data_IF_664800677465
#
_entry.id   IF_664800677465
#
_cell.length_a   1.000
_cell.length_b   1.000
_cell.length_c   1.000
_cell.angle_alpha   90.00
_cell.angle_beta   90.00
_cell.angle_gamma   90.00
#
_symmetry.space_group_name_H-M   'P 1'
#
loop_
_entity.id
_entity.type
_entity.pdbx_description
1 polymer ?
#
# COMPACT_ATOMS: atom_id res chain seq x y z
N UNK A 1 -0.37 -11.98 13.82
CA UNK A 1 -1.02 -11.10 13.21
C UNK A 1 -0.70 -10.15 12.44
N UNK A 2 0.89 -9.81 12.44
CA UNK A 2 1.39 -9.28 11.28
C UNK A 2 1.02 -9.67 9.91
N UNK A 3 0.67 -10.81 9.51
CA UNK A 3 0.21 -10.98 8.19
C UNK A 3 -1.36 -10.03 8.15
N UNK A 4 -1.78 -10.09 8.74
CA UNK A 4 -3.27 -9.57 8.70
C UNK A 4 -3.16 -8.03 8.37
N UNK A 5 -2.60 -7.38 9.12
CA UNK A 5 -2.74 -5.91 9.04
C UNK A 5 -1.85 -5.75 7.58
N UNK A 6 -0.68 -6.65 7.30
CA UNK A 6 -0.07 -5.81 5.72
C UNK A 6 -0.98 -6.32 4.56
N UNK A 7 -2.26 -7.56 5.02
CA UNK A 7 -3.04 -7.59 3.84
C UNK A 7 -3.93 -6.63 4.27
N UNK A 8 -4.45 -5.99 4.67
CA UNK A 8 -5.37 -5.05 5.13
C UNK A 8 -4.95 -3.63 4.38
N UNK A 9 -3.52 -3.21 4.65
CA UNK A 9 -3.12 -1.93 3.98
C UNK A 9 -3.10 -2.28 2.25
N UNK A 10 -2.46 -3.81 1.92
CA UNK A 10 -2.26 -3.93 0.51
C UNK A 10 -3.52 -4.00 -0.37
N UNK A 11 -4.65 -4.21 -0.03
CA UNK A 11 -5.87 -4.25 -0.77
C UNK A 11 -6.34 -3.06 -0.71
N UNK A 12 -5.75 -2.13 -0.11
CA UNK A 12 -6.48 -0.50 -0.36
C UNK A 12 -6.53 0.18 -1.68
N UNK A 13 -5.14 -0.24 -1.76
CA UNK A 13 -4.90 0.74 -3.66
C UNK A 13 -5.36 -0.09 -4.30
N UNK A 14 -5.41 -1.44 -4.69
CA UNK A 14 -6.80 -1.94 -5.43
C UNK A 14 -7.91 -0.97 -5.87
N UNK A 15 -8.49 -1.71 -4.28
CA UNK A 15 -9.89 -0.84 -3.92
C UNK A 15 -10.20 0.24 -4.73
N UNK A 16 -9.51 1.23 -4.96
CA UNK A 16 -9.39 2.74 -4.85
C UNK A 16 -9.33 2.51 -6.74
N UNK A 17 -8.42 2.03 -6.65
CA UNK A 17 -8.48 1.82 -8.79
C UNK A 17 -9.63 0.88 -9.38
N UNK A 18 -9.80 0.14 -8.87
CA UNK A 18 -11.19 -0.70 -9.19
C UNK A 18 -12.34 0.24 -9.27
N UNK A 19 -12.57 0.44 -8.25
CA UNK A 19 -13.67 1.37 -7.98
C UNK A 19 -13.52 3.07 -9.37
N UNK A 20 -12.43 3.68 -9.18
CA UNK A 20 -12.06 4.25 -9.92
C UNK A 20 -12.11 3.62 -11.53
N UNK A 21 -11.72 2.34 -11.68
CA UNK A 21 -12.08 2.17 -13.31
C UNK A 21 -13.41 1.43 -13.74
N UNK A 22 -14.17 1.27 -12.67
CA UNK A 22 -15.59 0.85 -12.93
C UNK A 22 -16.17 2.09 -12.92
N UNK A 23 -16.21 3.21 -12.28
CA UNK A 23 -16.68 4.86 -12.60
C UNK A 23 -16.12 5.33 -14.49
N UNK A 24 -15.26 4.91 -14.35
CA UNK A 24 -14.76 5.33 -15.95
C UNK A 24 -15.28 3.89 -16.72
N UNK A 25 -16.09 3.02 -16.93
CA UNK A 25 -16.93 2.61 -17.90
C UNK A 25 -16.41 1.05 -18.21
N UNK A 26 -15.06 1.02 -17.11
CA UNK A 26 -13.59 0.22 -17.70
C UNK A 26 -13.94 -1.29 -17.11
N UNK A 27 -15.29 -1.91 -16.88
CA UNK A 27 -15.46 -2.76 -15.99
C UNK A 27 -15.09 -4.47 -16.51
N UNK A 28 -15.11 -4.03 -17.77
CA UNK A 28 -14.88 -5.32 -18.95
C UNK A 28 -13.18 -5.39 -18.36
N UNK A 29 -12.39 -4.09 -18.14
CA UNK A 29 -11.21 -4.56 -17.77
C UNK A 29 -10.26 -4.88 -16.39
N UNK A 30 -11.24 -4.46 -15.60
CA UNK A 30 -11.58 -4.44 -13.88
C UNK A 30 -11.36 -6.17 -14.14
N UNK A 31 -12.70 -6.92 -14.79
CA UNK A 31 -12.90 -8.32 -14.69
C UNK A 31 -11.80 -8.70 -15.23
N UNK A 32 -11.29 -8.62 -16.54
CA UNK A 32 -10.31 -9.41 -16.55
C UNK A 32 -9.13 -9.36 -16.03
N UNK A 33 -8.53 -7.88 -15.17
CA UNK A 33 -7.32 -8.39 -14.22
C UNK A 33 -8.04 -8.90 -13.10
N UNK A 34 -9.19 -8.78 -12.48
CA UNK A 34 -9.73 -10.26 -11.49
C UNK A 34 -9.51 -11.32 -12.06
N UNK A 35 -9.57 -11.28 -13.01
CA UNK A 35 -9.61 -13.16 -13.43
C UNK A 35 -7.54 -13.36 -13.27
N UNK A 36 -6.98 -12.95 -14.37
CA UNK A 36 -5.76 -13.24 -13.62
C UNK A 36 -5.24 -13.20 -12.74
N UNK A 37 -5.54 -12.56 -11.83
CA UNK A 37 -5.31 -12.39 -10.17
C UNK A 37 -5.43 -13.35 -9.55
N UNK A 38 -6.78 -13.98 -9.87
CA UNK A 38 -7.73 -15.00 -9.30
C UNK A 38 -6.41 -16.36 -9.65
N UNK A 39 -6.22 -16.11 -10.48
CA UNK A 39 -5.55 -17.77 -11.53
C UNK A 39 -4.00 -17.75 -10.51
N UNK A 40 -3.48 -16.56 -10.86
CA UNK A 40 -1.83 -16.35 -10.24
C UNK A 40 -1.86 -16.24 -8.87
N UNK A 41 -2.98 -16.30 -8.18
CA UNK A 41 -3.02 -15.90 -6.59
C UNK A 41 -3.21 -17.62 -6.56
N UNK A 42 -4.26 -18.38 -6.83
CA UNK A 42 -4.47 -20.02 -6.97
C UNK A 42 -2.73 -20.84 -7.14
N UNK A 43 -2.42 -20.53 -8.48
CA UNK A 43 -1.18 -21.10 -8.74
C UNK A 43 -0.32 -20.81 -7.08
N UNK A 44 0.36 -19.62 -7.00
CA UNK A 44 0.80 -19.16 -6.08
C UNK A 44 0.37 -19.87 -4.37
N UNK A 45 -0.72 -19.99 -4.31
CA UNK A 45 -0.70 -20.69 -2.98
C UNK A 45 -0.75 -22.19 -2.81
N UNK A 46 -0.69 -22.74 -4.09
CA UNK A 46 -0.55 -24.45 -4.26
C UNK A 46 1.01 -24.58 -4.59
N UNK A 47 1.36 -23.60 -5.00
CA UNK A 47 3.20 -23.77 -4.98
C UNK A 47 3.84 -23.50 -2.92
N UNK A 48 3.17 -22.06 -2.96
CA UNK A 48 4.06 -21.27 -1.30
C UNK A 48 3.36 -22.19 -0.75
N UNK A 49 1.89 -22.53 -0.06
CA UNK A 49 1.45 -23.18 1.19
C UNK A 49 2.16 -24.56 1.47
N UNK A 50 2.56 -25.69 0.35
CA UNK A 50 2.96 -26.71 0.81
C UNK A 50 4.48 -26.63 1.90
N UNK A 51 5.38 -25.55 1.40
CA UNK A 51 6.55 -25.03 1.56
C UNK A 51 6.76 -24.48 2.39
N UNK A 52 6.05 -23.28 2.66
CA UNK A 52 6.14 -22.07 3.76
C UNK A 52 4.48 -22.03 4.51
N UNK A 53 3.61 -22.92 4.27
CA UNK A 53 2.62 -22.88 5.42
C UNK A 53 1.47 -21.60 5.07
N UNK A 54 1.22 -21.19 6.37
CA UNK A 54 0.36 -19.92 6.08
C UNK A 54 1.11 -18.87 6.18
N UNK A 55 2.30 -18.69 5.80
CA UNK A 55 2.95 -17.77 5.09
C UNK A 55 2.91 -16.99 3.60
N UNK A 56 3.26 -18.55 3.28
CA UNK A 56 3.30 -18.84 1.73
C UNK A 56 1.72 -17.96 1.16
N UNK A 57 0.43 -18.37 1.86
CA UNK A 57 -0.69 -17.56 1.91
C UNK A 57 -1.01 -16.07 1.58
N UNK A 58 -0.14 -15.46 2.61
CA UNK A 58 0.37 -14.46 2.79
C UNK A 58 0.60 -13.83 1.56
N UNK A 59 1.91 -13.91 1.27
CA UNK A 59 2.70 -14.05 0.03
C UNK A 59 2.33 -13.54 -0.90
N UNK A 60 1.30 -15.13 -1.43
CA UNK A 60 0.68 -15.16 -2.51
C UNK A 60 -0.54 -14.24 -2.91
N UNK A 61 -1.11 -13.28 -1.62
CA UNK A 61 -1.84 -12.36 -1.63
C UNK A 61 -1.37 -11.00 -1.87
N UNK A 62 -0.34 -10.77 -1.18
CA UNK A 62 0.62 -9.82 -1.77
C UNK A 62 0.87 -9.20 -3.08
N UNK A 63 1.66 -10.15 -3.22
CA UNK A 63 2.04 -10.51 -5.01
C UNK A 63 0.76 -10.29 -5.99
N UNK A 64 -0.28 -10.97 -5.23
CA UNK A 64 -2.02 -10.52 -6.36
C UNK A 64 -2.27 -9.34 -5.85
N UNK A 65 -2.28 -8.62 -4.95
CA UNK A 65 -2.27 -7.33 -5.04
C UNK A 65 -1.86 -6.21 -5.60
N UNK A 66 -0.09 -6.85 -5.51
CA UNK A 66 0.66 -5.72 -6.27
C UNK A 66 0.38 -5.90 -8.16
N UNK A 67 -0.16 -6.90 -8.45
CA UNK A 67 -0.46 -7.14 -10.05
C UNK A 67 -1.53 -6.58 -10.11
N UNK A 68 -2.81 -6.58 -9.15
CA UNK A 68 -3.82 -6.17 -9.78
C UNK A 68 -3.38 -4.47 -9.84
N UNK A 69 -2.56 -4.47 -8.53
CA UNK A 69 -2.60 -2.36 -8.85
C UNK A 69 -1.72 -2.25 -10.18
N UNK A 70 -0.98 -3.14 -10.28
CA UNK A 70 -0.29 -2.64 -11.93
C UNK A 70 -1.64 -2.58 -12.78
N UNK A 71 -1.86 -3.95 -13.32
CA UNK A 71 -3.04 -3.83 -14.07
C UNK A 71 -3.84 -2.34 -14.32
N UNK A 72 -4.23 -2.61 -12.83
CA UNK A 72 -5.64 -1.03 -12.78
C UNK A 72 -4.61 0.03 -13.41
N UNK A 73 -3.34 0.16 -12.56
CA UNK A 73 -2.84 1.92 -13.45
C UNK A 73 -2.24 2.02 -14.22
N UNK A 74 -2.00 0.73 -15.28
CA UNK A 74 -1.44 0.82 -16.70
C UNK A 74 -2.80 1.09 -17.28
N UNK A 75 -4.05 0.36 -17.12
CA UNK A 75 -5.44 0.71 -17.85
C UNK A 75 -6.02 2.25 -17.11
N UNK A 76 -5.69 2.83 -16.42
CA UNK A 76 -6.19 4.37 -15.85
C UNK A 76 -5.16 5.26 -16.87
N UNK A 77 -3.65 4.88 -16.77
CA UNK A 77 -2.74 5.98 -17.51
C UNK A 77 -3.13 5.84 -18.78
N UNK A 78 -4.29 5.19 -19.87
CA UNK A 78 -4.02 4.74 -20.91
C UNK A 78 -4.94 5.33 -21.49
N UNK A 79 -6.36 6.03 -20.25
CA UNK A 79 -7.33 6.81 -20.47
C UNK A 79 -7.06 8.25 -20.21
N UNK A 80 -5.48 8.80 -20.12
CA UNK A 80 -5.02 9.96 -19.91
C UNK A 80 -5.80 10.83 -18.39
N UNK A 81 -6.28 10.31 -17.68
CA UNK A 81 -6.87 10.94 -16.48
C UNK A 81 -6.57 10.60 -15.35
N UNK A 82 -5.40 9.32 -15.27
CA UNK A 82 -4.81 9.78 -14.17
C UNK A 82 -2.88 9.80 -14.53
N UNK A 83 -2.76 11.14 -14.16
CA UNK A 83 -1.03 11.51 -14.40
C UNK A 83 -0.12 10.95 -13.12
N UNK A 84 0.31 9.87 -13.07
CA UNK A 84 0.59 9.25 -11.92
C UNK A 84 2.20 9.96 -11.75
N UNK A 85 1.73 11.01 -10.54
CA UNK A 85 3.12 11.87 -9.98
C UNK A 85 4.35 11.35 -9.47
N UNK A 86 5.01 10.83 -10.15
CA UNK A 86 6.47 9.53 -9.71
C UNK A 86 6.95 10.54 -8.62
N UNK A 87 6.88 11.81 -8.51
CA UNK A 87 7.68 12.52 -7.72
C UNK A 87 6.85 12.81 -6.06
N UNK A 88 5.66 12.49 -5.98
CA UNK A 88 4.92 12.33 -5.22
C UNK A 88 4.94 10.75 -4.78
N UNK A 89 4.88 9.74 -5.38
CA UNK A 89 5.44 8.35 -4.59
C UNK A 89 6.74 8.26 -4.41
N UNK A 90 7.56 9.14 -4.86
CA UNK A 90 9.04 8.79 -4.00
C UNK A 90 8.91 9.36 -2.67
N UNK A 91 8.46 10.65 -2.15
CA UNK A 91 8.53 11.22 -1.25
C UNK A 91 7.05 10.43 -0.25
N UNK A 92 6.58 9.88 -0.79
CA UNK A 92 5.51 8.42 0.33
C UNK A 92 6.46 7.62 0.70
N UNK A 93 6.94 6.73 -0.79
CA UNK A 93 7.75 5.72 -0.14
C UNK A 93 8.92 6.09 0.71
N UNK A 94 9.43 7.02 0.52
CA UNK A 94 10.72 7.76 1.47
C UNK A 94 10.31 8.02 2.71
N UNK A 95 9.49 8.36 2.92
CA UNK A 95 8.40 8.97 3.81
C UNK A 95 8.35 7.68 5.05
N UNK A 96 7.67 6.49 4.33
CA UNK A 96 7.74 5.07 5.09
C UNK A 96 8.74 4.66 4.64
N UNK A 97 10.00 4.55 4.25
CA UNK A 97 11.38 3.76 4.73
C UNK A 97 11.55 4.11 6.01
N UNK A 98 11.97 5.79 5.86
CA UNK A 98 12.45 6.31 7.18
C UNK A 98 11.50 5.87 8.26
N UNK A 99 9.96 5.51 8.22
CA UNK A 99 9.39 5.23 9.46
C UNK A 99 9.67 4.42 9.55
N UNK A 100 10.12 3.03 8.86
CA UNK A 100 9.52 1.55 9.52
C UNK A 100 11.19 1.50 10.07
N UNK A 101 12.23 2.26 9.15
CA UNK A 101 13.72 2.48 9.82
C UNK A 101 13.77 2.54 11.36
N UNK A 102 12.82 3.62 11.60
CA UNK A 102 12.72 4.56 13.06
C UNK A 102 12.02 3.32 14.01
N UNK A 103 11.23 2.71 13.69
CA UNK A 103 10.12 1.72 14.43
C UNK A 103 11.55 0.05 14.72
N UNK A 104 11.98 -0.15 12.90
CA UNK A 104 12.99 -1.17 13.55
C UNK A 104 14.14 -0.99 14.48
N UNK A 105 15.10 0.00 14.40
CA UNK A 105 15.80 0.09 16.59
C UNK A 105 15.25 0.82 17.37
N UNK A 106 13.84 1.31 17.27
CA UNK A 106 13.12 1.37 18.71
C UNK A 106 12.26 0.20 19.06
N UNK A 107 12.36 -0.57 18.24
CA UNK A 107 11.08 -1.73 18.56
C UNK A 107 11.86 -2.55 20.43
N UNK A 108 12.82 -2.87 20.08
CA UNK A 108 13.73 -3.62 21.14
C UNK A 108 13.61 -2.96 22.48
N UNK A 109 13.84 -1.70 21.98
CA UNK A 109 13.69 -0.28 23.65
C UNK A 109 12.75 -0.50 24.17
N UNK A 110 11.22 0.29 23.09
CA UNK A 110 9.98 0.21 23.65
C UNK A 110 8.79 -1.06 24.13
N UNK A 111 9.41 -2.32 23.54
CA UNK A 111 8.97 -3.76 23.98
C UNK A 111 9.36 -3.95 25.72
N UNK A 112 10.88 -3.49 25.91
CA UNK A 112 11.20 -3.88 26.79
C UNK A 112 10.55 -3.41 28.37
N UNK A 113 10.31 -1.19 27.91
CA UNK A 113 10.00 -0.40 28.45
C UNK A 113 8.66 -0.58 28.97
N UNK A 114 7.74 -1.29 28.17
CA UNK A 114 6.18 -0.52 28.27
C UNK A 114 5.02 -1.60 27.66
N UNK A 115 5.86 -3.66 27.88
CA UNK A 115 5.19 -4.24 27.86
C UNK A 115 4.48 -4.79 26.74
N UNK A 116 4.11 -6.09 26.01
CA UNK A 116 3.60 -6.76 24.50
C UNK A 116 2.60 -6.02 24.45
N UNK A 117 1.60 -5.48 24.91
CA UNK A 117 0.49 -5.37 24.67
C UNK A 117 -0.10 -3.52 24.20
N UNK A 118 0.63 -2.80 25.16
CA UNK A 118 0.58 -1.37 25.22
C UNK A 118 1.69 -0.79 24.54
N UNK A 119 3.12 -1.98 23.75
CA UNK A 119 3.34 -1.20 22.76
C UNK A 119 3.28 -1.49 21.31
N UNK A 120 1.60 -2.41 21.02
CA UNK A 120 1.57 -2.34 19.91
C UNK A 120 0.89 -0.66 19.54
N UNK A 121 -0.22 -0.07 20.41
CA UNK A 121 -0.70 1.05 20.79
C UNK A 121 0.18 2.08 20.45
N UNK A 122 0.99 2.25 21.45
CA UNK A 122 2.09 3.47 21.11
C UNK A 122 3.17 3.23 19.79
N UNK A 123 3.18 1.92 19.21
CA UNK A 123 3.82 2.64 17.63
C UNK A 123 2.73 2.74 16.81
N UNK A 124 1.63 2.21 16.86
CA UNK A 124 0.79 2.80 15.78
C UNK A 124 0.43 4.51 15.93
N UNK A 125 0.58 5.09 17.45
CA UNK A 125 0.39 6.75 17.66
C UNK A 125 1.74 6.94 17.06
N UNK A 126 2.92 6.61 17.42
CA UNK A 126 4.37 6.66 17.11
C UNK A 126 4.52 7.18 15.51
N UNK A 127 4.27 5.83 14.63
CA UNK A 127 4.28 6.02 13.20
C UNK A 127 3.20 6.89 12.64
N UNK A 128 1.98 7.44 12.99
CA UNK A 128 1.58 8.44 12.48
C UNK A 128 1.97 9.61 12.95
N UNK A 129 2.47 9.70 13.54
CA UNK A 129 3.61 10.86 14.04
C UNK A 129 4.64 11.54 13.52
N UNK A 130 5.50 10.18 12.94
CA UNK A 130 6.52 10.23 12.15
C UNK A 130 6.52 10.32 10.89
N UNK A 131 5.42 9.52 10.62
CA UNK A 131 4.69 9.43 8.68
C UNK A 131 4.50 11.09 8.54
N UNK A 132 3.52 11.09 9.64
CA UNK A 132 2.66 12.55 9.11
C UNK A 132 3.62 13.95 9.46
N UNK A 133 4.44 13.93 9.95
CA UNK A 133 5.56 14.72 10.64
C UNK A 133 6.48 14.99 9.11
N UNK A 134 6.97 14.03 8.67
CA UNK A 134 7.79 13.92 7.48
C UNK A 134 7.42 14.20 6.47
N UNK A 135 5.62 13.86 6.47
CA UNK A 135 5.21 14.73 5.23
C UNK A 135 4.95 15.68 5.29
N UNK A 136 4.48 16.36 6.25
CA UNK A 136 4.48 17.78 6.44
C UNK A 136 5.45 18.63 6.13
N UNK A 137 7.09 17.92 6.71
CA UNK A 137 8.53 18.78 6.40
C UNK A 137 9.02 18.88 4.85
N UNK A 138 8.25 17.45 4.12
CA UNK A 138 8.37 17.36 2.92
C UNK A 138 7.71 18.22 1.94
N UNK A 139 6.78 19.27 2.80
CA UNK A 139 5.86 20.26 2.22
C UNK A 139 5.12 19.07 1.10
N UNK A 140 4.22 18.10 1.49
CA UNK A 140 3.40 17.44 0.64
C UNK A 140 1.93 18.29 0.03
N UNK A 141 1.44 18.36 1.08
CA UNK A 141 0.00 19.09 1.16
C UNK A 141 0.03 20.64 0.67
N UNK A 142 1.30 20.94 1.28
CA UNK A 142 1.66 22.96 0.59
C UNK A 142 1.87 23.14 -1.21
N UNK A 143 2.66 21.65 -1.90
CA UNK A 143 2.91 21.85 -2.91
C UNK A 143 1.71 21.03 -3.79
N UNK A 144 0.67 20.58 -3.21
CA UNK A 144 -0.59 19.85 -4.13
C UNK A 144 -1.67 20.89 -4.28
N UNK A 145 -1.71 21.91 -2.67
CA UNK A 145 -2.80 22.82 -3.16
C UNK A 145 -2.23 23.71 -4.10
N UNK A 146 -0.58 24.26 -4.16
CA UNK A 146 -0.11 25.61 -5.08
C UNK A 146 -1.17 25.02 -6.53
N UNK A 147 -0.02 23.94 -6.84
CA UNK A 147 -0.71 23.20 -7.59
C UNK A 147 -2.20 23.10 -8.47
N UNK A 148 -2.82 22.89 -7.11
CA UNK A 148 -4.27 22.84 -7.51
C UNK A 148 -4.57 24.34 -7.77
N UNK A 149 -4.54 25.23 -7.00
CA UNK A 149 -4.64 26.82 -6.98
C UNK A 149 -4.55 27.04 -8.25
N UNK A 150 -3.60 26.63 -8.98
CA UNK A 150 -2.93 27.29 -10.18
C UNK A 150 -3.27 26.49 -11.47
N UNK A 151 -4.27 25.31 -11.47
CA UNK A 151 -4.84 25.13 -12.47
C UNK A 151 -5.99 25.04 -12.47
N UNK A 152 -7.36 26.08 -11.56
CA UNK A 152 -8.32 26.49 -11.45
C UNK A 152 -8.21 28.24 -11.91
#
# INVERSE_FOLDING_TARGET
NIPIIAMFVASSVPAILSASSVALNNQKKVLYSNLIVVTIGLALNFILIPEIGLKGSAISTLVTEIVLSILLVYYLQKIQYFPLKYKYLLKIILAGTIMALFIFFLKDMILFMVGKYLTVLFFMITSAIIFGGILYYTQFFTNEVKEFLKKS
#
